data_IF_529525468384
#
_entry.id   IF_529525468384
#
_cell.length_a   1.000
_cell.length_b   1.000
_cell.length_c   1.000
_cell.angle_alpha   90.00
_cell.angle_beta   90.00
_cell.angle_gamma   90.00
#
_symmetry.space_group_name_H-M   'P 1'
#
loop_
_entity.id
_entity.type
_entity.pdbx_description
1 polymer ?
#
# COMPACT_ATOMS: atom_id res chain seq x y z
N UNK A 1 -18.84 10.57 4.42
CA UNK A 1 -18.57 8.92 4.78
C UNK A 1 -17.56 8.81 5.08
N UNK A 2 -16.51 7.56 5.39
CA UNK A 2 -15.94 6.54 5.53
C UNK A 2 -15.33 6.04 3.89
N UNK A 3 -14.91 5.82 3.55
CA UNK A 3 -14.58 5.64 1.92
C UNK A 3 -14.64 6.78 1.13
N UNK A 4 -15.50 7.80 0.98
CA UNK A 4 -16.05 8.51 -0.10
C UNK A 4 -14.64 9.34 -0.48
N UNK A 5 -13.55 9.32 0.10
CA UNK A 5 -12.92 10.21 -0.22
C UNK A 5 -11.65 9.06 -0.89
N UNK A 6 -11.51 7.99 -0.32
CA UNK A 6 -11.14 6.94 -1.17
C UNK A 6 -11.73 6.58 -2.83
N UNK A 7 -12.89 6.91 -2.65
CA UNK A 7 -13.37 6.75 -3.94
C UNK A 7 -13.15 7.77 -5.07
N UNK A 8 -13.02 9.03 -4.45
CA UNK A 8 -12.57 10.02 -4.94
C UNK A 8 -10.74 9.79 -5.62
N UNK A 9 -10.27 9.34 -4.80
CA UNK A 9 -9.11 9.23 -5.47
C UNK A 9 -8.92 7.58 -6.17
N UNK A 10 -9.36 6.90 -5.96
CA UNK A 10 -9.38 5.99 -7.27
C UNK A 10 -9.78 6.67 -8.64
N UNK A 11 -11.13 7.35 -8.74
CA UNK A 11 -11.53 7.92 -9.76
C UNK A 11 -9.97 8.68 -10.46
N UNK A 12 -9.22 9.78 -9.46
CA UNK A 12 -8.52 10.35 -10.14
C UNK A 12 -7.49 9.59 -10.84
N UNK A 13 -7.30 8.48 -10.09
CA UNK A 13 -6.33 7.60 -10.44
C UNK A 13 -6.42 6.91 -11.50
N UNK A 14 -7.34 7.13 -12.50
CA UNK A 14 -7.87 6.22 -13.48
C UNK A 14 -8.16 4.80 -13.31
N UNK A 15 -8.42 4.38 -11.74
CA UNK A 15 -7.92 2.91 -11.30
C UNK A 15 -9.39 2.34 -11.93
N UNK A 16 -9.59 1.10 -12.32
CA UNK A 16 -10.50 0.02 -13.11
C UNK A 16 -11.45 -0.29 -12.32
N UNK A 17 -12.50 0.09 -12.18
CA UNK A 17 -13.58 -0.94 -11.39
C UNK A 17 -13.72 -2.10 -12.21
N UNK A 18 -13.61 -3.26 -10.95
CA UNK A 18 -13.86 -4.76 -11.23
C UNK A 18 -15.22 -4.83 -10.35
N UNK A 19 -16.25 -5.25 -11.33
CA UNK A 19 -17.21 -6.27 -10.80
C UNK A 19 -17.61 -7.07 -10.22
N UNK A 20 -17.17 -7.82 -10.69
CA UNK A 20 -17.28 -9.62 -9.99
C UNK A 20 -16.46 -9.48 -8.50
N UNK A 21 -15.78 -8.61 -8.45
CA UNK A 21 -14.62 -8.47 -6.66
C UNK A 21 -15.18 -7.14 -6.24
N UNK A 22 -15.76 -6.42 -6.84
CA UNK A 22 -16.72 -5.29 -5.98
C UNK A 22 -15.19 -4.26 -5.58
N UNK A 23 -14.01 -4.11 -6.24
CA UNK A 23 -12.91 -3.60 -6.12
C UNK A 23 -12.50 -2.71 -7.26
N UNK A 24 -11.35 -1.86 -6.93
CA UNK A 24 -10.44 -0.93 -7.92
C UNK A 24 -9.03 -1.82 -7.96
N UNK A 25 -8.51 -1.37 -9.30
CA UNK A 25 -7.35 -2.38 -9.63
C UNK A 25 -6.57 -0.64 -10.46
N UNK A 26 -5.47 -1.35 -9.78
CA UNK A 26 -4.13 -0.14 -10.08
C UNK A 26 -3.09 -1.36 -10.52
N UNK A 27 -2.25 -0.33 -11.33
CA UNK A 27 -0.93 -1.07 -11.78
C UNK A 27 0.07 -0.27 -12.42
N UNK A 28 1.21 -0.83 -12.40
CA UNK A 28 2.46 -0.53 -13.11
C UNK A 28 2.67 -1.66 -14.37
N UNK A 29 3.82 -1.44 -14.34
CA UNK A 29 4.66 -2.43 -15.27
C UNK A 29 5.55 -3.58 -14.21
N UNK A 30 5.64 -2.72 -13.13
CA UNK A 30 6.48 -4.07 -11.78
C UNK A 30 5.62 -3.72 -10.97
N UNK A 31 4.03 -3.22 -10.79
CA UNK A 31 3.30 -3.24 -9.52
C UNK A 31 1.79 -3.70 -10.03
N UNK A 32 0.72 -3.72 -8.65
CA UNK A 32 -0.31 -3.83 -8.95
C UNK A 32 -1.11 -3.58 -7.88
N UNK A 33 -2.34 -3.17 -7.43
CA UNK A 33 -2.95 -3.09 -6.00
C UNK A 33 -4.43 -3.06 -6.89
N UNK A 34 -4.88 -3.41 -5.60
CA UNK A 34 -6.54 -3.82 -5.67
C UNK A 34 -7.04 -3.53 -4.21
N UNK A 35 -7.91 -2.60 -4.33
CA UNK A 35 -8.36 -1.57 -3.41
C UNK A 35 -9.83 -1.96 -3.30
N UNK A 36 -10.43 -1.88 -1.91
CA UNK A 36 -11.75 -2.79 -1.34
C UNK A 36 -11.99 -1.38 -0.94
N UNK A 37 -13.46 -0.96 -1.56
CA UNK A 37 -14.12 0.02 -0.36
C UNK A 37 -15.69 -0.14 -0.82
N UNK A 38 -15.68 -0.47 0.90
CA UNK A 38 -17.39 -0.77 1.51
C UNK A 38 -17.84 -0.52 2.99
N UNK A 39 -17.75 1.14 2.51
CA UNK A 39 -18.08 2.20 3.65
C UNK A 39 -18.92 1.41 5.00
N UNK A 40 -19.82 0.11 4.87
CA UNK A 40 -20.62 -0.26 5.37
C UNK A 40 -20.00 -1.41 6.09
N UNK A 41 -18.95 -1.93 5.59
CA UNK A 41 -18.52 -3.07 5.70
C UNK A 41 -16.57 -3.53 6.06
N UNK A 42 -16.17 -2.68 5.43
CA UNK A 42 -14.76 -2.42 5.47
C UNK A 42 -13.89 -1.58 4.23
N UNK A 43 -12.57 -1.09 4.50
CA UNK A 43 -12.13 -0.44 3.67
C UNK A 43 -10.70 -1.64 3.37
N UNK A 44 -9.79 -1.77 2.32
CA UNK A 44 -8.61 -2.43 2.08
C UNK A 44 -8.01 -1.82 0.92
N UNK A 45 -6.36 -2.41 0.99
CA UNK A 45 -5.70 -2.18 -0.06
C UNK A 45 -4.74 -3.62 0.21
N UNK A 46 -4.59 -4.07 -1.23
CA UNK A 46 -3.34 -5.12 -1.47
C UNK A 46 -2.70 -4.62 -2.63
N UNK A 47 -1.34 -4.83 -2.17
CA UNK A 47 -0.42 -3.63 -3.12
C UNK A 47 0.77 -5.25 -3.33
N UNK A 48 1.37 -5.24 -4.54
CA UNK A 48 2.27 -6.38 -4.71
C UNK A 48 3.44 -5.15 -5.81
N UNK A 49 4.70 -5.77 -5.85
CA UNK A 49 5.62 -4.96 -6.29
C UNK A 49 6.50 -6.38 -6.51
N UNK A 50 7.20 -6.00 -7.75
CA UNK A 50 8.21 -7.43 -8.04
C UNK A 50 9.50 -6.19 -8.59
N UNK A 51 10.21 -7.32 -8.50
CA UNK A 51 11.22 -7.18 -9.12
C UNK A 51 11.50 -7.93 -10.67
N UNK A 52 11.51 -7.19 -11.80
CA UNK A 52 11.40 -7.58 -13.24
C UNK A 52 13.28 -8.22 -13.39
N UNK A 53 13.76 -8.32 -12.32
CA UNK A 53 15.48 -8.93 -12.92
C UNK A 53 14.92 -9.98 -12.62
N UNK A 54 14.65 -10.53 -10.97
CA UNK A 54 14.00 -11.41 -10.50
C UNK A 54 13.04 -12.69 -10.48
N UNK A 55 12.29 -11.66 -10.35
CA UNK A 55 11.17 -12.39 -10.17
C UNK A 55 10.31 -12.22 -8.85
N UNK A 56 11.36 -11.67 -7.82
CA UNK A 56 10.67 -11.89 -5.81
C UNK A 56 9.41 -10.40 -6.32
N UNK A 57 9.04 -11.01 -5.13
CA UNK A 57 8.11 -9.79 -4.80
C UNK A 57 7.69 -9.40 -3.64
N UNK A 58 7.21 -8.30 -3.08
CA UNK A 58 7.02 -7.74 -1.60
C UNK A 58 5.70 -7.34 -2.06
N UNK A 59 4.57 -7.91 -0.75
CA UNK A 59 3.40 -7.21 -0.68
C UNK A 59 3.30 -6.05 0.64
N UNK A 60 2.24 -5.31 0.69
CA UNK A 60 1.97 -4.23 1.73
C UNK A 60 0.70 -4.61 1.30
N UNK A 61 -0.14 -5.37 2.87
CA UNK A 61 -1.52 -4.89 2.95
C UNK A 61 -2.12 -4.32 3.86
N UNK A 62 -3.10 -3.02 3.72
CA UNK A 62 -3.73 -2.70 5.14
C UNK A 62 -5.04 -2.70 4.83
N UNK A 63 -5.89 -3.11 5.72
CA UNK A 63 -7.08 -3.19 5.50
C UNK A 63 -7.99 -2.40 6.97
N UNK A 64 -9.33 -2.80 7.35
CA UNK A 64 -10.44 -2.76 8.71
C UNK A 64 -11.15 -3.86 8.35
N UNK A 65 -10.54 -4.93 8.01
CA UNK A 65 -11.22 -6.11 8.04
C UNK A 65 -11.86 -6.49 8.98
N UNK A 66 -10.81 -6.81 10.03
CA UNK A 66 -10.93 -7.20 11.23
C UNK A 66 -11.79 -6.86 12.30
N UNK A 67 -12.40 -5.53 11.79
CA UNK A 67 -13.49 -4.78 12.36
C UNK A 67 -14.51 -4.48 11.50
N UNK A 68 -15.91 -4.39 12.11
CA UNK A 68 -17.00 -3.80 11.70
C UNK A 68 -16.87 -2.68 11.76
N UNK A 69 -16.82 -1.69 10.86
CA UNK A 69 -16.46 -0.13 10.19
C UNK A 69 -18.05 0.91 10.79
N UNK A 70 -19.31 0.11 10.23
CA UNK A 70 -20.34 0.87 10.65
C UNK A 70 -20.45 0.79 12.07
N UNK A 71 -19.61 0.59 12.74
CA UNK A 71 -20.13 0.92 14.28
C UNK A 71 -19.12 2.03 14.46
N UNK A 72 -20.09 3.06 15.40
CA UNK A 72 -19.25 4.45 15.72
C UNK A 72 -17.86 3.97 16.66
N UNK A 73 -17.66 3.34 17.28
CA UNK A 73 -16.55 2.79 18.32
C UNK A 73 -15.13 2.94 17.07
N UNK A 74 -15.49 3.01 15.65
CA UNK A 74 -14.55 2.19 15.19
C UNK A 74 -14.68 3.35 13.95
N UNK A 75 -15.08 4.49 14.01
CA UNK A 75 -14.64 5.74 12.98
C UNK A 75 -13.56 6.28 12.58
N UNK A 76 -13.18 5.94 13.61
CA UNK A 76 -11.60 6.85 14.09
C UNK A 76 -10.37 6.16 13.32
N UNK A 77 -10.24 5.11 13.68
CA UNK A 77 -9.73 3.58 13.15
C UNK A 77 -10.18 3.26 11.43
N UNK A 78 -10.94 3.50 10.93
CA UNK A 78 -11.66 3.39 9.19
C UNK A 78 -11.25 4.51 8.54
N UNK A 79 -11.02 6.08 9.56
CA UNK A 79 -10.99 7.24 9.30
C UNK A 79 -9.14 6.88 9.04
N UNK A 80 -8.24 6.37 10.30
CA UNK A 80 -6.85 6.36 10.27
C UNK A 80 -6.21 5.16 8.80
N UNK A 81 -6.85 4.44 8.75
CA UNK A 81 -6.77 3.23 7.50
C UNK A 81 -7.30 4.19 6.29
N UNK A 82 -7.69 5.00 5.93
CA UNK A 82 -8.76 5.74 4.88
C UNK A 82 -7.80 6.58 4.56
N UNK A 83 -6.76 6.86 5.41
CA UNK A 83 -5.74 8.27 5.05
C UNK A 83 -4.68 7.01 4.63
N UNK A 84 -4.25 6.10 5.31
CA UNK A 84 -2.68 5.29 4.93
C UNK A 84 -2.77 5.48 3.43
N UNK A 85 -4.33 4.27 3.31
CA UNK A 85 -4.15 4.29 1.50
C UNK A 85 -3.96 4.81 0.73
N UNK A 86 -5.11 6.41 0.72
CA UNK A 86 -5.05 7.62 0.40
C UNK A 86 -3.32 8.00 0.09
N UNK A 87 -2.89 7.96 1.48
CA UNK A 87 -1.59 8.27 1.00
C UNK A 87 -0.28 7.82 0.68
N UNK A 88 -0.60 6.59 0.56
CA UNK A 88 0.20 5.29 -0.39
C UNK A 88 -0.28 5.40 -1.42
N UNK A 89 -1.39 5.15 -1.77
CA UNK A 89 -1.68 5.40 -3.15
C UNK A 89 -0.67 6.79 -4.09
N UNK A 90 -1.08 8.37 -3.15
CA UNK A 90 -0.22 9.22 -3.68
C UNK A 90 1.08 9.33 -3.77
N UNK A 91 1.79 8.53 -3.13
CA UNK A 91 2.87 8.42 -3.50
C UNK A 91 3.57 7.42 -4.62
N UNK A 92 2.68 6.30 -4.23
CA UNK A 92 2.50 5.67 -6.17
C UNK A 92 3.01 6.61 -6.49
N UNK A 93 1.70 7.64 -7.16
CA UNK A 93 1.64 8.55 -8.59
C UNK A 93 3.04 9.24 -8.77
N UNK A 94 3.94 10.06 -7.23
CA UNK A 94 4.50 10.48 -7.40
C UNK A 94 6.16 10.11 -7.59
N UNK A 95 6.12 8.81 -7.41
CA UNK A 95 7.05 7.61 -7.91
C UNK A 95 8.48 7.59 -6.04
N UNK A 96 7.37 7.95 -5.16
CA UNK A 96 7.90 7.91 -3.80
C UNK A 96 7.90 6.48 -3.10
N UNK A 97 7.03 5.10 -3.38
CA UNK A 97 6.58 4.32 -3.50
C UNK A 97 8.47 3.46 -3.89
N UNK A 98 9.32 3.12 -3.21
CA UNK A 98 10.62 2.70 -4.01
C UNK A 98 10.89 0.83 -3.94
N UNK A 99 11.31 0.39 -4.59
CA UNK A 99 11.58 -1.40 -4.33
C UNK A 99 13.26 -0.98 -4.66
N UNK A 100 13.47 -2.08 -4.05
CA UNK A 100 14.81 -2.53 -3.56
C UNK A 100 15.60 -3.45 -3.38
N UNK A 101 16.89 -3.98 -2.64
CA UNK A 101 17.47 -4.67 -2.26
C UNK A 101 18.38 -5.19 -0.70
N UNK A 102 17.57 -5.89 -0.04
CA UNK A 102 18.97 -6.12 1.51
C UNK A 102 18.93 -7.52 1.33
N UNK A 103 20.41 -7.43 0.54
CA UNK A 103 21.41 -8.97 0.15
C UNK A 103 19.97 -9.66 -0.91
N UNK A 104 19.72 -10.98 -0.36
CA UNK A 104 18.90 -11.43 -1.57
C UNK A 104 17.39 -11.15 -0.88
N UNK A 105 16.80 -10.36 -0.10
CA UNK A 105 15.46 -9.71 -0.03
C UNK A 105 15.12 -8.96 -1.01
N UNK A 106 13.81 -8.93 -0.99
CA UNK A 106 12.73 -7.46 -2.29
C UNK A 106 12.62 -6.72 -0.73
N UNK A 107 12.84 -5.45 -0.91
CA UNK A 107 12.46 -4.49 -0.12
C UNK A 107 11.47 -3.36 -0.72
N UNK A 108 10.50 -2.93 -0.24
CA UNK A 108 9.56 -2.11 -0.69
C UNK A 108 10.06 -1.10 0.69
N UNK A 109 10.51 0.47 0.19
CA UNK A 109 10.77 1.60 1.15
C UNK A 109 9.25 3.08 0.38
N UNK A 110 8.68 3.65 1.74
CA UNK A 110 7.72 4.40 1.05
C UNK A 110 7.51 5.35 2.68
N UNK A 111 6.62 6.47 2.37
CA UNK A 111 6.71 7.31 3.39
C UNK A 111 5.10 6.65 3.77
N UNK A 112 4.83 7.12 4.94
CA UNK A 112 3.83 6.94 5.40
C UNK A 112 3.62 7.94 6.72
N UNK A 113 2.49 8.66 6.69
CA UNK A 113 2.31 9.22 8.41
C UNK A 113 3.49 9.42 8.77
N UNK A 114 4.22 10.80 8.13
CA UNK A 114 5.51 11.90 8.73
C UNK A 114 6.59 10.61 9.04
N UNK A 115 6.28 9.02 8.83
CA UNK A 115 7.61 8.37 8.88
C UNK A 115 7.90 7.65 7.25
N UNK A 116 8.98 6.66 7.90
CA UNK A 116 9.15 5.58 6.30
C UNK A 116 8.78 4.24 6.78
N UNK A 117 8.15 4.21 5.99
CA UNK A 117 8.04 2.21 6.52
C UNK A 117 8.51 1.41 5.18
N UNK A 118 9.71 0.39 6.06
CA UNK A 118 9.78 -0.13 5.30
C UNK A 118 9.61 -1.82 5.51
N UNK A 119 9.19 -2.54 3.81
CA UNK A 119 8.45 -3.35 3.88
C UNK A 119 10.06 -5.19 3.38
N UNK A 120 9.86 -5.88 4.10
CA UNK A 120 10.93 -6.81 4.00
C UNK A 120 10.31 -8.18 4.05
N UNK A 121 10.04 -8.84 2.58
CA UNK A 121 9.65 -10.27 2.30
C UNK A 121 10.50 -10.99 3.00
N UNK A 122 10.19 -11.82 4.01
CA UNK A 122 10.82 -13.16 4.54
C UNK A 122 10.45 -14.56 3.90
N UNK A 123 11.12 -14.96 4.35
CA UNK A 123 10.91 -16.76 3.66
C UNK A 123 9.33 -17.24 3.92
N UNK A 124 8.76 -16.37 4.75
CA UNK A 124 7.73 -17.12 5.42
C UNK A 124 5.94 -15.81 5.54
N UNK A 125 7.27 -15.22 6.50
CA UNK A 125 6.48 -13.82 6.68
C UNK A 125 7.05 -12.25 6.07
N UNK A 126 6.15 -11.56 5.62
CA UNK A 126 6.19 -10.78 5.78
C UNK A 126 6.78 -9.48 6.69
N UNK A 127 7.64 -8.60 6.53
CA UNK A 127 7.96 -8.11 7.87
C UNK A 127 7.99 -6.42 7.63
N UNK A 128 6.93 -5.37 7.96
CA UNK A 128 6.85 -3.98 8.08
C UNK A 128 7.90 -3.41 9.35
N UNK A 129 8.54 -2.11 8.80
CA UNK A 129 9.35 -1.79 10.27
C UNK A 129 9.22 -0.01 10.14
N UNK A 130 8.77 0.37 10.53
CA UNK A 130 8.87 2.06 10.33
C UNK A 130 10.38 3.06 11.28
N UNK A 131 10.64 3.90 10.00
CA UNK A 131 11.83 4.37 10.49
C UNK A 131 11.34 6.29 10.53
N UNK A 132 12.22 6.78 11.21
CA UNK A 132 11.86 7.92 11.18
C UNK A 132 12.56 9.21 10.43
N UNK A 133 13.55 8.89 9.63
CA UNK A 133 14.67 9.34 8.33
C UNK A 133 14.58 8.20 7.20
N UNK A 134 14.60 8.66 5.99
CA UNK A 134 14.79 8.02 5.03
C UNK A 134 15.83 6.97 4.86
N UNK A 135 16.87 7.63 5.06
CA UNK A 135 18.41 6.73 4.77
C UNK A 135 18.32 5.71 5.60
N UNK A 136 18.04 5.31 7.23
CA UNK A 136 17.78 4.13 8.02
C UNK A 136 17.07 3.23 7.36
N UNK A 137 15.66 3.75 6.46
CA UNK A 137 14.54 2.64 5.54
C UNK A 137 15.37 2.17 4.66
N UNK A 138 16.25 2.86 3.99
CA UNK A 138 16.92 2.33 2.86
C UNK A 138 18.10 1.68 2.75
N UNK A 139 18.28 1.62 3.81
CA UNK A 139 19.43 0.78 4.19
C UNK A 139 19.61 -0.43 3.27
N UNK A 140 20.85 -1.11 2.87
CA UNK A 140 21.04 -2.09 1.65
C UNK A 140 21.43 -1.11 0.11
N UNK A 141 21.12 -0.15 -0.08
CA UNK A 141 21.00 0.52 -1.31
C UNK A 141 20.18 0.46 -2.69
N UNK A 142 20.32 0.76 -3.59
CA UNK A 142 19.84 0.43 -4.98
C UNK A 142 18.56 0.43 -5.07
N UNK A 143 17.48 1.13 -4.25
CA UNK A 143 16.08 1.79 -4.20
C UNK A 143 16.27 2.65 -5.60
N UNK A 144 15.05 1.94 -6.52
CA UNK A 144 14.14 2.48 -7.68
C UNK A 144 12.82 3.24 -7.55
N UNK A 145 12.02 3.81 -7.99
CA UNK A 145 10.74 3.91 -7.75
C UNK A 145 10.19 2.54 -8.49
N UNK A 146 9.04 1.85 -8.13
CA UNK A 146 7.93 0.71 -8.59
C UNK A 146 7.69 2.05 -9.88
N UNK A 147 7.33 1.13 -11.08
CA UNK A 147 7.08 1.54 -12.28
C UNK A 147 6.34 0.55 -12.75
#
# INVERSE_FOLDING_TARGET
MTGHRLLEVLREHQATYVAETDSWRLGGSTWRATVIVAPGRWLGLEFEARDPATGRSATYDIDTDLYDISQEAQREFAAGIERDIIEFLGHLRTGAVLRGHAGTKFVLVFPLDGAYVRVVKGRFLTRASTHSDRTTAQTGGGYVPVD
#
